data_IF_795331233828
#
_entry.id   IF_795331233828
#
_cell.length_a   1.000
_cell.length_b   1.000
_cell.length_c   1.000
_cell.angle_alpha   90.00
_cell.angle_beta   90.00
_cell.angle_gamma   90.00
#
_symmetry.space_group_name_H-M   'P 1'
#
loop_
_entity.id
_entity.type
_entity.pdbx_description
1 polymer ?
#
# COMPACT_ATOMS: atom_id res chain seq x y z
N UNK A 1 -38.99 -17.72 -29.73
CA UNK A 1 -37.40 -17.45 -30.85
C UNK A 1 -37.19 -15.84 -30.20
N UNK A 2 -37.77 -15.42 -29.02
CA UNK A 2 -37.72 -14.08 -28.67
C UNK A 2 -36.54 -13.97 -27.65
N UNK A 3 -36.51 -15.19 -26.86
CA UNK A 3 -35.35 -15.36 -25.37
C UNK A 3 -33.71 -15.57 -25.87
N UNK A 4 -33.58 -15.35 -27.27
CA UNK A 4 -32.28 -15.65 -27.92
C UNK A 4 -31.34 -14.53 -28.10
N UNK A 5 -32.53 -13.66 -29.08
CA UNK A 5 -32.03 -12.24 -29.78
C UNK A 5 -31.69 -11.34 -28.56
N UNK A 6 -32.53 -11.46 -27.33
CA UNK A 6 -32.32 -10.60 -26.16
C UNK A 6 -30.78 -10.80 -25.70
N UNK A 7 -30.16 -11.99 -25.48
CA UNK A 7 -28.89 -12.13 -24.94
C UNK A 7 -27.93 -12.18 -26.05
N UNK A 8 -28.28 -12.28 -27.25
CA UNK A 8 -27.58 -11.70 -28.08
C UNK A 8 -26.97 -10.17 -28.29
N UNK A 9 -27.74 -9.69 -28.19
CA UNK A 9 -27.87 -7.91 -28.50
C UNK A 9 -26.74 -7.61 -26.78
N UNK A 10 -27.09 -7.96 -25.80
CA UNK A 10 -26.20 -7.53 -24.47
C UNK A 10 -24.67 -8.28 -24.62
N UNK A 11 -24.66 -9.50 -25.47
CA UNK A 11 -23.32 -10.15 -25.25
C UNK A 11 -22.59 -9.07 -26.33
N UNK A 12 -22.89 -8.46 -27.62
CA UNK A 12 -22.18 -7.84 -28.58
C UNK A 12 -22.08 -6.41 -28.19
N UNK A 13 -22.88 -5.97 -27.43
CA UNK A 13 -22.69 -4.68 -26.52
C UNK A 13 -21.98 -4.38 -25.53
N UNK A 14 -21.60 -5.37 -24.40
CA UNK A 14 -20.31 -5.89 -23.93
C UNK A 14 -19.09 -5.92 -24.87
N UNK A 15 -19.40 -6.62 -25.38
CA UNK A 15 -17.86 -6.70 -26.56
C UNK A 15 -17.39 -5.61 -27.28
N UNK A 16 -18.46 -4.93 -27.69
CA UNK A 16 -18.38 -3.13 -28.25
C UNK A 16 -17.41 -2.52 -27.08
N UNK A 17 -17.97 -2.13 -25.81
CA UNK A 17 -17.82 -1.92 -24.76
C UNK A 17 -16.46 -1.99 -24.53
N UNK A 18 -15.83 -3.46 -24.39
CA UNK A 18 -15.04 -3.53 -24.20
C UNK A 18 -14.11 -3.21 -25.10
N UNK A 19 -13.61 -3.27 -26.11
CA UNK A 19 -13.20 -3.30 -27.35
C UNK A 19 -12.90 -1.44 -27.30
N UNK A 20 -13.41 -0.76 -27.40
CA UNK A 20 -13.99 0.61 -26.95
C UNK A 20 -12.95 0.93 -25.96
N UNK A 21 -13.08 0.57 -24.83
CA UNK A 21 -12.50 0.33 -23.29
C UNK A 21 -10.64 0.29 -23.80
N UNK A 22 -10.37 -0.65 -24.33
CA UNK A 22 -9.31 -1.30 -24.96
C UNK A 22 -8.51 -0.78 -26.02
N UNK A 23 -9.61 0.06 -26.79
CA UNK A 23 -8.89 0.74 -27.99
C UNK A 23 -8.62 2.41 -27.10
N UNK A 24 -9.38 2.87 -26.10
CA UNK A 24 -9.26 4.16 -25.38
C UNK A 24 -7.46 4.04 -24.51
N UNK A 25 -7.76 2.54 -24.30
CA UNK A 25 -6.37 2.47 -23.24
C UNK A 25 -5.08 2.54 -24.05
N UNK A 26 -5.18 2.16 -24.94
CA UNK A 26 -3.91 1.42 -25.50
C UNK A 26 -3.73 2.94 -26.38
N UNK A 27 -4.56 3.84 -26.89
CA UNK A 27 -4.60 5.16 -27.21
C UNK A 27 -3.87 6.12 -26.09
N UNK A 28 -4.28 5.77 -24.96
CA UNK A 28 -3.84 6.88 -23.88
C UNK A 28 -2.43 5.95 -23.62
N UNK A 29 -2.08 5.05 -23.99
CA UNK A 29 -0.85 4.47 -23.39
C UNK A 29 0.07 4.72 -24.20
N UNK A 30 -0.29 4.75 -25.37
CA UNK A 30 0.82 5.29 -26.83
C UNK A 30 0.60 7.15 -26.78
N UNK A 31 0.49 7.76 -26.42
CA UNK A 31 -0.09 9.22 -25.91
C UNK A 31 1.28 9.72 -25.08
N UNK A 32 1.31 8.18 -23.81
CA UNK A 32 1.75 8.82 -22.47
C UNK A 32 3.61 8.48 -23.48
N UNK A 33 3.32 7.48 -23.88
CA UNK A 33 4.82 6.92 -24.60
C UNK A 33 5.60 8.22 -24.95
N UNK A 34 4.83 8.45 -25.75
CA UNK A 34 5.10 9.27 -26.81
C UNK A 34 5.84 10.96 -26.29
N UNK A 35 4.48 11.58 -24.98
CA UNK A 35 5.26 11.88 -24.39
C UNK A 35 6.66 11.92 -23.61
N UNK A 36 6.50 10.80 -22.82
CA UNK A 36 7.42 10.16 -22.53
C UNK A 36 8.63 10.39 -22.89
N UNK A 37 8.70 10.07 -24.68
CA UNK A 37 10.13 10.04 -25.26
C UNK A 37 10.09 11.21 -25.39
N UNK A 38 9.71 12.36 -26.15
CA UNK A 38 9.38 13.72 -26.19
C UNK A 38 10.25 14.18 -24.82
N UNK A 39 9.68 14.08 -23.77
CA UNK A 39 10.66 14.56 -22.69
C UNK A 39 11.59 14.30 -22.08
N UNK A 40 12.15 12.76 -22.89
CA UNK A 40 13.84 12.14 -22.76
C UNK A 40 14.59 13.22 -23.53
N UNK A 41 13.98 13.72 -24.89
CA UNK A 41 14.53 14.05 -25.96
C UNK A 41 15.30 15.54 -25.15
N UNK A 42 13.80 16.16 -24.81
CA UNK A 42 13.99 17.66 -24.53
C UNK A 42 15.07 17.95 -23.56
N UNK A 43 14.95 16.78 -22.02
CA UNK A 43 16.01 16.79 -21.32
C UNK A 43 17.42 16.57 -21.93
N UNK A 44 17.92 15.84 -22.76
CA UNK A 44 18.82 15.12 -23.50
C UNK A 44 19.59 16.63 -23.83
N UNK A 45 18.13 17.61 -24.47
CA UNK A 45 18.89 18.77 -25.41
C UNK A 45 19.26 19.50 -24.53
N UNK A 46 18.83 19.83 -23.01
CA UNK A 46 19.44 20.81 -21.96
C UNK A 46 20.32 19.65 -21.40
N UNK A 47 20.70 19.23 -21.84
CA UNK A 47 22.21 18.16 -20.82
C UNK A 47 22.15 17.74 -19.49
N UNK A 48 20.62 17.21 -19.43
CA UNK A 48 20.12 16.70 -18.58
C UNK A 48 19.77 15.54 -18.83
N UNK A 49 19.44 14.90 -17.30
CA UNK A 49 18.68 13.49 -17.04
C UNK A 49 18.01 13.54 -16.16
N UNK A 50 16.99 12.29 -15.93
CA UNK A 50 16.10 11.73 -15.06
C UNK A 50 16.45 11.66 -13.95
N UNK A 51 17.13 11.38 -13.57
CA UNK A 51 18.29 11.16 -12.36
C UNK A 51 18.93 12.57 -11.83
N UNK A 52 19.29 13.62 -12.46
CA UNK A 52 19.70 14.77 -12.84
C UNK A 52 18.88 15.75 -11.72
N UNK A 53 17.66 15.86 -12.88
CA UNK A 53 16.41 16.27 -12.41
C UNK A 53 16.24 15.73 -10.80
N UNK A 54 16.07 14.59 -10.41
CA UNK A 54 15.69 14.23 -9.10
C UNK A 54 16.70 14.52 -7.88
N UNK A 55 18.37 14.44 -8.26
CA UNK A 55 19.46 15.24 -7.60
C UNK A 55 18.84 16.57 -7.56
N UNK A 56 18.38 17.72 -8.42
CA UNK A 56 18.50 18.99 -8.51
C UNK A 56 17.28 18.93 -7.29
N UNK A 57 16.05 18.30 -7.47
CA UNK A 57 14.87 18.26 -6.55
C UNK A 57 15.51 18.29 -5.05
N UNK A 58 16.16 17.56 -4.76
CA UNK A 58 17.09 17.33 -3.40
C UNK A 58 17.63 18.20 -2.79
N UNK A 59 18.89 18.60 -3.75
CA UNK A 59 19.68 19.45 -3.63
C UNK A 59 19.46 21.00 -3.30
N UNK A 60 18.24 21.58 -3.94
CA UNK A 60 17.63 22.56 -4.00
C UNK A 60 16.51 22.57 -3.12
N UNK A 61 15.83 21.48 -1.96
CA UNK A 61 14.79 21.35 -1.05
C UNK A 61 13.74 21.58 -2.26
N UNK A 62 13.73 21.68 -3.09
CA UNK A 62 12.45 21.54 -3.71
C UNK A 62 11.57 20.36 -3.38
N UNK A 63 12.00 19.16 -3.48
CA UNK A 63 11.21 17.94 -2.46
C UNK A 63 10.67 18.16 -1.71
N UNK A 64 11.45 18.57 -0.69
CA UNK A 64 11.45 18.82 0.79
C UNK A 64 9.62 20.03 0.85
N UNK A 65 10.18 21.41 0.21
CA UNK A 65 9.15 22.23 0.14
C UNK A 65 7.82 21.78 -0.48
N UNK A 66 7.57 21.00 -1.93
CA UNK A 66 6.03 20.29 -2.44
C UNK A 66 5.79 18.91 -1.05
N UNK A 67 6.82 18.27 -0.51
CA UNK A 67 6.20 17.23 0.60
C UNK A 67 5.55 18.28 1.57
N UNK A 68 6.05 19.25 1.67
CA UNK A 68 5.34 20.26 3.30
C UNK A 68 3.86 20.75 2.59
N UNK A 69 4.25 21.42 1.54
CA UNK A 69 2.44 22.03 0.74
C UNK A 69 1.60 20.97 0.64
N UNK A 70 1.89 20.04 0.29
CA UNK A 70 1.19 18.57 0.17
C UNK A 70 0.70 18.21 1.58
N UNK A 71 1.70 18.33 2.69
CA UNK A 71 1.17 18.26 4.23
C UNK A 71 0.12 18.81 4.51
N UNK A 72 0.18 20.10 4.44
CA UNK A 72 -0.17 21.57 4.41
C UNK A 72 -1.98 21.66 3.63
N UNK A 73 -2.01 21.25 2.29
CA UNK A 73 -2.94 20.34 1.83
C UNK A 73 -3.83 19.74 1.76
N UNK A 74 -3.61 18.92 2.43
CA UNK A 74 -3.89 17.11 3.49
C UNK A 74 -5.10 17.65 4.45
N UNK A 75 -4.40 19.63 5.37
CA UNK A 75 -5.56 19.80 6.14
C UNK A 75 -6.99 20.10 5.97
N UNK A 76 -6.99 20.53 4.08
CA UNK A 76 -8.63 20.76 3.69
C UNK A 76 -9.42 19.38 3.78
N UNK A 77 -8.84 18.49 4.16
CA UNK A 77 -9.54 17.42 4.41
C UNK A 77 -10.50 17.44 5.87
N UNK A 78 -9.91 18.22 6.81
CA UNK A 78 -10.58 18.66 8.32
C UNK A 78 -11.71 19.40 8.19
N UNK A 79 -11.75 20.59 7.01
CA UNK A 79 -12.79 21.89 6.54
C UNK A 79 -13.85 21.33 5.73
N UNK A 80 -13.75 20.21 5.56
CA UNK A 80 -14.37 19.77 4.11
C UNK A 80 -15.78 19.75 4.85
N UNK A 81 -17.16 20.09 3.55
CA UNK A 81 -18.49 20.29 4.02
C UNK A 81 -18.88 18.69 4.85
N UNK A 82 -19.79 18.95 6.13
CA UNK A 82 -19.85 17.81 6.91
C UNK A 82 -19.03 17.17 7.59
N UNK A 83 -17.59 17.61 7.60
CA UNK A 83 -16.95 17.50 8.77
C UNK A 83 -17.04 18.17 9.89
N UNK A 84 -17.29 17.38 11.42
CA UNK A 84 -17.42 18.33 12.13
C UNK A 84 -16.71 19.30 12.51
N UNK A 85 -16.67 21.01 13.06
CA UNK A 85 -16.04 21.64 13.55
C UNK A 85 -16.06 22.23 15.03
N UNK A 86 -16.61 21.40 15.76
CA UNK A 86 -15.71 21.72 17.16
C UNK A 86 -14.45 21.44 17.83
N UNK A 87 -14.42 22.22 18.31
CA UNK A 87 -13.05 22.42 18.78
C UNK A 87 -12.45 20.71 19.08
N UNK A 88 -12.79 20.10 19.34
CA UNK A 88 -12.50 18.95 20.22
C UNK A 88 -12.06 17.83 18.84
N UNK A 89 -13.13 18.09 17.89
CA UNK A 89 -12.68 17.12 16.84
C UNK A 89 -11.85 17.75 16.16
N UNK A 90 -11.72 18.50 15.20
CA UNK A 90 -10.63 19.43 15.18
C UNK A 90 -9.16 19.80 15.72
N UNK A 91 -8.59 19.56 16.75
CA UNK A 91 -7.98 19.18 17.70
C UNK A 91 -7.21 17.78 17.18
N UNK A 92 -8.67 16.82 17.70
CA UNK A 92 -8.12 15.35 16.98
C UNK A 92 -7.95 15.16 15.78
N UNK A 93 -8.40 16.00 14.57
CA UNK A 93 -8.17 16.18 13.01
C UNK A 93 -6.72 16.10 12.71
N UNK A 94 -6.23 16.87 13.42
CA UNK A 94 -4.44 17.57 12.98
C UNK A 94 -3.97 16.80 14.08
N UNK A 95 -4.23 16.06 15.38
CA UNK A 95 -3.10 14.86 16.23
C UNK A 95 -3.79 13.73 14.96
N UNK A 96 -4.69 13.33 13.78
CA UNK A 96 -4.67 12.11 13.18
C UNK A 96 -3.71 12.59 11.75
N UNK A 97 -3.36 14.02 11.44
CA UNK A 97 -2.94 14.22 10.61
C UNK A 97 -1.24 13.87 10.76
N UNK A 98 -1.02 14.16 12.31
CA UNK A 98 0.32 13.97 12.32
C UNK A 98 0.98 12.35 12.73
N UNK A 99 -0.58 11.41 12.49
CA UNK A 99 -0.38 10.33 13.07
C UNK A 99 0.01 9.44 11.82
N UNK A 100 -0.17 10.24 10.47
CA UNK A 100 -0.54 9.43 8.92
C UNK A 100 1.08 10.15 8.73
N UNK A 101 1.29 11.23 9.10
CA UNK A 101 2.55 11.78 8.54
C UNK A 101 4.20 10.47 8.92
N UNK A 102 3.87 10.36 10.35
CA UNK A 102 4.88 9.27 10.89
C UNK A 102 4.67 8.04 9.99
N UNK A 103 3.36 7.10 10.27
CA UNK A 103 3.09 6.16 9.60
C UNK A 103 3.59 6.15 8.65
N UNK A 104 3.57 7.28 7.40
CA UNK A 104 4.12 7.43 6.04
C UNK A 104 5.59 7.92 5.92
N UNK A 105 5.98 8.09 6.96
CA UNK A 105 7.86 8.33 7.05
C UNK A 105 7.86 6.74 7.18
N UNK A 106 7.47 6.44 8.51
CA UNK A 106 8.25 4.72 8.73
C UNK A 106 8.10 4.16 8.03
N UNK A 107 7.36 3.71 7.05
CA UNK A 107 7.03 2.50 5.60
C UNK A 107 7.40 3.07 4.73
N UNK A 108 7.07 4.50 3.98
CA UNK A 108 7.66 4.75 2.75
C UNK A 108 9.44 5.40 2.57
N UNK A 109 9.68 5.55 3.55
CA UNK A 109 11.05 6.50 3.99
C UNK A 109 12.28 5.28 4.64
N UNK A 110 11.57 4.94 5.90
CA UNK A 110 12.76 4.33 6.72
C UNK A 110 11.92 2.58 6.27
N UNK A 111 11.55 2.04 5.79
CA UNK A 111 11.26 0.83 5.75
C UNK A 111 10.61 0.42 4.28
N UNK A 112 11.26 1.39 3.00
CA UNK A 112 10.78 0.96 2.19
C UNK A 112 11.63 0.01 1.27
N UNK A 113 13.01 0.17 1.83
CA UNK A 113 13.73 -0.98 0.81
C UNK A 113 13.35 -2.87 0.70
N UNK A 114 13.16 -2.84 -0.46
CA UNK A 114 12.45 -3.87 -1.28
C UNK A 114 13.63 -5.01 -1.03
N UNK A 115 14.72 -4.67 -0.89
CA UNK A 115 16.33 -5.76 -0.94
C UNK A 115 15.95 -5.60 0.60
N UNK A 116 16.14 -5.42 1.72
CA UNK A 116 15.76 -5.36 2.80
C UNK A 116 14.81 -5.20 3.95
N UNK A 117 14.15 -5.79 3.18
CA UNK A 117 12.16 -5.69 3.78
C UNK A 117 12.19 -5.97 5.55
N UNK A 118 11.69 -5.02 6.51
CA UNK A 118 11.10 -5.14 7.58
C UNK A 118 10.05 -4.95 7.74
N UNK A 119 8.98 -5.79 8.63
CA UNK A 119 7.58 -5.66 8.93
C UNK A 119 8.08 -4.39 10.51
N UNK A 120 7.27 -3.61 10.18
CA UNK A 120 7.10 -2.47 10.91
C UNK A 120 5.21 -2.39 11.12
N UNK A 121 5.22 -1.74 12.16
CA UNK A 121 3.26 -2.11 12.62
C UNK A 121 3.08 -0.63 11.80
N UNK A 122 2.05 -0.83 10.78
CA UNK A 122 0.69 0.53 10.27
C UNK A 122 0.03 0.86 11.04
N UNK A 123 -0.77 -0.07 11.69
CA UNK A 123 -1.99 0.30 12.46
C UNK A 123 -1.75 -0.46 13.80
N UNK A 124 -1.60 0.10 14.82
CA UNK A 124 -1.61 -0.99 16.15
C UNK A 124 -1.06 -0.19 17.62
N UNK A 125 -2.60 -0.44 18.32
CA UNK A 125 -2.56 -0.47 20.13
C UNK A 125 -1.34 -0.39 20.51
N UNK A 126 -0.64 -1.95 19.96
CA UNK A 126 0.17 -2.10 21.30
C UNK A 126 1.51 -0.62 21.56
N UNK A 127 2.03 0.31 20.45
CA UNK A 127 2.93 1.32 20.36
C UNK A 127 2.44 2.82 21.19
N UNK A 128 3.10 2.64 22.28
CA UNK A 128 2.77 4.21 23.07
C UNK A 128 2.10 5.48 22.78
N UNK A 129 2.84 5.36 21.16
CA UNK A 129 2.26 6.93 20.04
C UNK A 129 1.57 5.60 18.88
N UNK A 130 0.45 5.59 19.45
CA UNK A 130 -0.54 4.19 18.20
C UNK A 130 -0.93 5.00 17.11
N UNK A 131 -0.72 4.49 15.79
CA UNK A 131 -1.29 5.19 14.42
C UNK A 131 -2.21 4.65 14.68
N UNK A 132 -3.76 4.76 13.98
CA UNK A 132 -5.29 4.51 14.00
C UNK A 132 -5.26 5.01 12.47
N UNK A 133 -6.16 4.31 11.66
CA UNK A 133 -6.10 4.42 10.35
C UNK A 133 -7.83 3.60 10.34
N UNK A 134 -8.71 4.33 9.41
CA UNK A 134 -9.42 4.05 8.67
C UNK A 134 -10.75 2.24 9.35
N UNK A 135 -10.75 3.21 11.17
CA UNK A 135 -11.58 2.22 12.00
C UNK A 135 -10.39 1.06 12.08
N UNK A 136 -9.53 1.04 12.24
CA UNK A 136 -8.93 0.37 12.78
C UNK A 136 -9.02 -0.24 14.08
N UNK A 137 -9.01 -1.86 14.02
CA UNK A 137 -9.04 -2.86 14.56
C UNK A 137 -8.90 -2.54 16.18
N UNK A 138 -8.64 -2.11 17.11
CA UNK A 138 -8.32 -2.03 18.65
C UNK A 138 -7.64 -4.23 19.18
N UNK A 139 -7.88 -4.38 18.78
CA UNK A 139 -7.61 -6.32 18.95
C UNK A 139 -6.44 -6.70 18.18
N UNK A 140 -6.46 -6.04 16.98
CA UNK A 140 -5.15 -6.15 16.19
C UNK A 140 -3.98 -5.13 16.17
N UNK A 141 -3.01 -6.20 16.22
CA UNK A 141 -1.68 -5.99 16.10
C UNK A 141 -1.04 -6.04 14.12
N UNK A 142 -1.47 -4.79 13.63
CA UNK A 142 -1.25 -4.77 12.16
C UNK A 142 0.42 -4.05 11.99
N UNK A 143 1.26 -5.25 11.21
CA UNK A 143 2.59 -5.19 10.24
C UNK A 143 2.32 -4.98 8.90
N UNK A 144 2.87 -4.34 8.37
CA UNK A 144 3.43 -4.40 6.97
C UNK A 144 5.48 -4.57 6.65
N UNK A 145 4.88 -4.58 5.65
CA UNK A 145 6.52 -4.51 4.85
C UNK A 145 6.41 -4.34 3.01
N UNK A 146 7.17 -3.30 3.15
CA UNK A 146 7.46 -2.92 1.40
C UNK A 146 8.40 -4.25 0.90
N UNK A 147 7.31 -4.97 -0.51
CA UNK A 147 8.07 -6.09 -0.71
C UNK A 147 7.61 -5.52 -2.43
N UNK A 148 8.19 -6.65 -3.58
CA UNK A 148 8.35 -6.26 -4.90
C UNK A 148 8.17 -7.51 -5.31
N UNK A 149 7.23 -7.14 -6.52
CA UNK A 149 7.19 -8.81 -7.36
C UNK A 149 8.31 -9.00 -8.06
N UNK A 150 9.30 -8.22 -8.54
CA UNK A 150 10.83 -8.89 -9.07
C UNK A 150 11.44 -9.59 -8.19
N UNK A 151 11.43 -9.83 -6.73
CA UNK A 151 11.61 -10.46 -5.51
C UNK A 151 11.25 -11.44 -5.22
N UNK A 152 12.11 -12.70 -4.88
CA UNK A 152 11.44 -13.43 -4.12
C UNK A 152 11.58 -13.65 -2.44
N UNK A 153 11.04 -13.61 -1.32
CA UNK A 153 10.73 -13.26 -0.13
C UNK A 153 10.33 -14.80 0.60
N UNK A 154 11.29 -15.07 1.47
CA UNK A 154 11.12 -15.61 2.66
C UNK A 154 10.58 -15.21 4.09
N UNK A 155 9.18 -15.68 4.52
CA UNK A 155 8.74 -15.23 5.22
C UNK A 155 8.67 -16.40 6.91
N UNK A 156 9.26 -15.95 7.96
CA UNK A 156 9.40 -16.55 9.14
C UNK A 156 8.54 -16.35 9.77
N UNK A 157 7.96 -17.67 10.26
CA UNK A 157 6.67 -17.47 11.39
C UNK A 157 7.22 -18.46 13.10
N UNK A 158 7.28 -17.75 13.92
CA UNK A 158 6.87 -18.35 14.61
C UNK A 158 5.37 -18.21 15.34
N UNK A 159 4.80 -19.40 15.60
CA UNK A 159 2.78 -19.07 15.36
C UNK A 159 2.28 -18.15 16.70
N UNK A 160 2.91 -18.44 18.33
CA UNK A 160 2.48 -17.65 19.03
C UNK A 160 1.45 -18.19 19.68
N UNK A 161 0.65 -17.40 20.08
CA UNK A 161 -0.72 -18.27 20.89
C UNK A 161 -1.77 -17.23 20.42
N UNK A 162 -1.38 -15.98 19.75
CA UNK A 162 -3.11 -15.38 19.06
C UNK A 162 -3.90 -16.16 18.25
N UNK A 163 -5.24 -15.53 18.57
CA UNK A 163 -6.78 -16.74 18.34
C UNK A 163 -6.53 -16.47 16.82
N UNK A 164 -6.06 -15.06 16.11
CA UNK A 164 -6.11 -15.05 14.20
C UNK A 164 -4.84 -14.42 14.30
N UNK A 165 -4.29 -15.21 12.58
CA UNK A 165 -3.12 -14.67 12.88
C UNK A 165 -3.51 -15.06 10.86
N UNK A 166 -3.11 -13.80 9.90
CA UNK A 166 -3.69 -13.59 8.86
C UNK A 166 -2.28 -12.86 7.81
N UNK A 167 -2.20 -13.15 6.69
CA UNK A 167 -1.00 -13.23 5.33
C UNK A 167 -1.78 -12.09 4.73
N UNK A 168 -1.65 -11.13 3.99
CA UNK A 168 -2.07 -10.75 2.58
C UNK A 168 -0.74 -10.23 1.95
N UNK A 169 -0.87 -10.07 0.54
CA UNK A 169 -0.42 -9.26 -0.33
C UNK A 169 -1.06 -8.10 -1.32
N UNK A 170 -0.65 -7.22 -1.04
CA UNK A 170 -1.57 -6.30 -1.35
C UNK A 170 -0.89 -4.96 -2.71
N UNK A 171 -1.50 -4.45 -3.59
CA UNK A 171 -1.12 -3.50 -4.56
C UNK A 171 -1.92 -2.57 -4.55
N UNK A 172 -1.05 -1.34 -4.89
CA UNK A 172 -1.77 -0.24 -4.61
C UNK A 172 -1.37 0.51 -3.70
N UNK A 173 -2.18 2.19 -3.58
CA UNK A 173 -1.67 2.51 -1.77
C UNK A 173 -3.26 3.88 -1.76
N UNK A 174 -3.35 4.25 -0.17
CA UNK A 174 -4.28 4.87 -0.20
C UNK A 174 -3.95 6.44 -0.92
N UNK A 175 -5.15 6.94 -1.68
CA UNK A 175 -4.83 7.81 -2.56
C UNK A 175 -4.72 7.90 -4.11
N UNK A 176 -4.11 6.36 -4.44
CA UNK A 176 -3.91 5.83 -5.46
C UNK A 176 -4.78 5.82 -6.34
N UNK A 177 -5.20 5.77 -8.09
CA UNK A 177 -6.36 5.24 -8.69
C UNK A 177 -6.43 4.03 -8.38
N UNK A 178 -7.67 3.45 -8.09
CA UNK A 178 -7.81 2.41 -8.09
C UNK A 178 -8.01 1.44 -6.49
N UNK A 179 -7.66 2.57 -5.49
CA UNK A 179 -6.86 2.15 -4.48
C UNK A 179 -6.30 1.11 -3.47
N UNK A 180 -6.28 0.25 -2.33
CA UNK A 180 -5.62 -1.02 -2.14
C UNK A 180 -6.23 -1.92 -2.34
N UNK A 181 -5.69 -3.40 -3.02
CA UNK A 181 -6.15 -4.20 -3.83
C UNK A 181 -5.42 -5.44 -3.40
N UNK A 182 -6.19 -6.40 -2.78
CA UNK A 182 -5.13 -8.09 -2.57
C UNK A 182 -5.47 -8.55 -3.20
N UNK A 183 -4.22 -8.97 -3.58
CA UNK A 183 -3.56 -9.77 -5.10
C UNK A 183 -3.89 -11.32 -3.97
N UNK A 184 -3.56 -11.90 -2.99
CA UNK A 184 -4.15 -12.82 -1.98
C UNK A 184 -3.82 -12.94 -0.20
N UNK A 185 -4.44 -13.80 -0.10
CA UNK A 185 -4.89 -13.72 1.75
C UNK A 185 -4.73 -15.51 2.04
N UNK A 186 -4.22 -15.09 2.90
CA UNK A 186 -4.23 -16.68 3.75
C UNK A 186 -4.07 -16.45 5.18
N UNK A 187 -4.87 -17.70 5.76
CA UNK A 187 -4.80 -17.45 7.36
C UNK A 187 -3.59 -18.41 7.75
N UNK A 188 -3.22 -18.54 8.77
CA UNK A 188 -2.30 -19.64 9.32
C UNK A 188 -2.64 -20.91 9.43
N UNK A 189 -3.78 -21.48 9.21
CA UNK A 189 -4.56 -23.04 9.42
C UNK A 189 -4.61 -23.24 7.92
N UNK A 190 -4.00 -22.51 6.97
CA UNK A 190 -3.92 -22.97 5.40
C UNK A 190 -2.74 -22.67 5.03
N UNK A 191 -1.52 -22.87 6.10
CA UNK A 191 -0.18 -23.22 6.09
C UNK A 191 0.37 -24.89 6.81
N UNK A 192 1.04 -25.40 6.18
CA UNK A 192 1.45 -26.51 6.88
C UNK A 192 2.88 -26.35 7.59
N UNK A 193 2.39 -26.26 8.79
CA UNK A 193 3.40 -26.14 10.24
C UNK A 193 3.92 -27.27 10.71
N UNK A 194 5.50 -26.77 11.71
CA UNK A 194 6.02 -28.40 12.12
C UNK A 194 5.22 -28.41 13.70
N UNK A 195 5.80 -29.23 13.99
CA UNK A 195 4.84 -29.18 15.43
C UNK A 195 4.98 -28.26 16.53
N UNK A 196 5.82 -27.36 16.35
CA UNK A 196 6.15 -26.35 17.30
C UNK A 196 5.47 -25.42 16.92
N UNK A 197 4.46 -25.44 15.53
CA UNK A 197 3.87 -24.31 15.54
C UNK A 197 4.30 -23.52 13.98
N UNK A 198 5.72 -23.59 14.02
CA UNK A 198 6.49 -22.56 12.99
C UNK A 198 6.30 -22.94 11.89
N UNK A 199 6.35 -22.06 10.48
CA UNK A 199 6.33 -22.47 9.28
C UNK A 199 6.93 -21.32 8.71
N UNK A 200 7.57 -21.54 7.20
CA UNK A 200 8.05 -20.63 6.50
C UNK A 200 6.99 -20.49 5.49
N UNK A 201 6.63 -18.91 4.96
CA UNK A 201 6.12 -18.40 3.68
C UNK A 201 7.10 -17.82 2.78
N UNK A 202 6.68 -18.77 1.41
CA UNK A 202 7.35 -18.11 0.18
C UNK A 202 6.28 -16.93 -0.62
N UNK A 203 6.96 -15.77 -0.94
CA UNK A 203 6.56 -14.66 -1.33
C UNK A 203 6.91 -14.32 -2.64
N UNK A 204 6.33 -14.69 -3.95
CA UNK A 204 7.07 -14.49 -5.18
C UNK A 204 5.62 -13.89 -5.83
N UNK A 205 5.97 -13.48 -7.35
CA UNK A 205 5.15 -13.55 -8.21
C UNK A 205 5.01 -15.08 -9.14
N UNK A 206 3.89 -14.98 -9.71
CA UNK A 206 3.75 -16.70 -10.37
C UNK A 206 5.08 -17.06 -10.81
N UNK A 207 5.76 -16.55 -12.09
CA UNK A 207 6.97 -16.62 -12.78
C UNK A 207 7.99 -17.36 -11.82
N UNK A 208 8.17 -16.75 -10.86
CA UNK A 208 9.02 -16.34 -10.17
C UNK A 208 9.12 -17.47 -8.62
N UNK A 209 7.90 -18.32 -8.39
CA UNK A 209 7.65 -19.15 -7.53
C UNK A 209 8.47 -20.35 -7.93
N UNK A 210 9.22 -20.75 -6.68
CA UNK A 210 10.39 -22.01 -6.62
C UNK A 210 9.62 -23.15 -6.83
N UNK A 211 10.45 -24.15 -6.92
CA UNK A 211 9.32 -24.86 -7.19
C UNK A 211 9.56 -26.46 -6.02
N UNK A 212 8.41 -27.14 -6.09
CA UNK A 212 8.29 -27.76 -4.56
C UNK A 212 7.95 -26.67 -3.71
N UNK A 213 7.45 -25.65 -3.56
CA UNK A 213 6.98 -24.79 -2.37
C UNK A 213 5.78 -25.08 -2.00
N UNK A 214 5.26 -25.62 -0.69
CA UNK A 214 4.34 -25.59 -0.09
C UNK A 214 3.64 -24.69 0.44
N UNK A 215 4.35 -24.01 0.84
CA UNK A 215 3.63 -22.76 1.46
C UNK A 215 4.06 -21.56 1.20
N UNK A 216 3.10 -20.96 -0.17
CA UNK A 216 3.46 -19.93 -0.93
C UNK A 216 2.06 -18.98 -1.42
N UNK A 217 2.55 -17.31 -1.40
CA UNK A 217 1.57 -16.23 -1.52
C UNK A 217 2.16 -15.92 -2.51
N UNK A 218 1.08 -15.79 -3.43
CA UNK A 218 1.13 -15.10 -4.61
C UNK A 218 1.42 -12.96 -4.12
N UNK A 219 2.49 -12.58 -4.97
CA UNK A 219 2.66 -11.07 -5.42
C UNK A 219 2.37 -11.17 -6.50
N UNK A 220 2.55 -9.51 -7.10
CA UNK A 220 2.02 -9.20 -8.21
C UNK A 220 3.78 -9.58 -8.94
N UNK A 221 3.23 -9.48 -10.66
CA UNK A 221 4.48 -9.85 -11.10
C UNK A 221 5.21 -8.46 -11.87
N UNK A 222 4.43 -7.26 -12.18
CA UNK A 222 4.83 -6.11 -11.97
C UNK A 222 4.23 -4.85 -11.63
N UNK A 223 4.01 -4.40 -10.08
CA UNK A 223 5.08 -2.91 -10.22
C UNK A 223 6.10 -3.30 -9.13
N UNK A 224 6.96 -2.25 -8.95
CA UNK A 224 7.77 -1.60 -8.78
C UNK A 224 8.30 -2.38 -6.93
N UNK A 225 7.13 -1.96 -6.41
CA UNK A 225 6.90 -1.70 -4.74
C UNK A 225 4.88 -3.04 -4.74
N UNK A 226 4.98 -3.36 -3.58
CA UNK A 226 3.94 -4.04 -3.23
C UNK A 226 4.14 -3.96 -2.10
N UNK A 227 2.94 -4.73 -0.95
CA UNK A 227 2.84 -4.68 0.39
C UNK A 227 2.15 -6.07 1.12
N UNK A 228 3.56 -6.55 1.75
CA UNK A 228 3.44 -7.52 2.40
C UNK A 228 2.49 -7.00 4.11
N UNK A 229 1.02 -7.50 4.61
CA UNK A 229 0.38 -6.80 5.17
C UNK A 229 0.03 -8.56 6.26
N UNK A 230 0.43 -8.26 7.80
CA UNK A 230 0.30 -9.29 8.48
C UNK A 230 -0.69 -8.48 9.61
N UNK A 231 -1.91 -9.66 9.85
CA UNK A 231 -2.71 -9.46 10.70
C UNK A 231 -2.74 -10.29 11.80
N UNK A 232 -2.79 -10.00 13.33
CA UNK A 232 -2.78 -11.04 14.47
C UNK A 232 -3.92 -10.30 15.13
N UNK A 233 -5.09 -11.00 15.32
CA UNK A 233 -6.27 -10.43 16.04
C UNK A 233 -5.97 -11.29 17.39
N UNK A 234 -6.17 -10.75 18.51
CA UNK A 234 -6.40 -10.83 20.27
C UNK A 234 -7.77 -11.30 19.92
N UNK A 235 -7.57 -12.63 21.14
CA UNK A 235 -8.65 -12.41 21.92
C UNK A 235 -8.92 -11.95 23.53
N UNK A 236 -7.55 -12.10 24.03
CA UNK A 236 -7.31 -11.79 24.98
C UNK A 236 -6.13 -10.94 25.60
N UNK A 237 -6.02 -10.06 25.15
CA UNK A 237 -4.55 -9.05 24.99
C UNK A 237 -3.53 -9.71 26.17
N UNK A 238 -4.18 -10.02 27.64
CA UNK A 238 -3.08 -10.20 29.03
C UNK A 238 -2.44 -11.66 28.39
N UNK A 239 -3.22 -12.48 28.26
CA UNK A 239 -2.99 -14.27 28.00
C UNK A 239 -2.28 -14.34 26.61
N UNK A 240 -2.34 -13.54 25.42
CA UNK A 240 -1.95 -14.61 24.33
C UNK A 240 -0.63 -13.66 24.24
N UNK A 241 0.26 -14.90 23.25
CA UNK A 241 1.51 -13.75 22.77
C UNK A 241 1.04 -14.11 20.95
N UNK A 242 2.05 -12.87 20.26
CA UNK A 242 1.75 -12.61 19.13
C UNK A 242 2.76 -13.65 18.22
N UNK A 243 2.43 -13.56 17.11
CA UNK A 243 3.43 -14.66 16.25
C UNK A 243 4.82 -13.61 16.51
N UNK A 244 5.75 -14.25 16.04
CA UNK A 244 6.83 -13.65 15.83
C UNK A 244 7.17 -13.92 14.60
N UNK A 245 7.35 -12.66 13.49
CA UNK A 245 7.38 -12.58 12.36
C UNK A 245 8.60 -12.06 11.34
N UNK A 246 9.36 -12.68 10.69
CA UNK A 246 10.33 -12.08 9.91
C UNK A 246 9.98 -12.09 8.60
N UNK A 247 10.44 -11.01 7.73
CA UNK A 247 11.20 -11.44 6.36
C UNK A 247 12.24 -10.66 5.83
N UNK A 248 12.58 -11.85 4.75
CA UNK A 248 13.87 -11.72 3.90
C UNK A 248 13.59 -11.90 2.88
N UNK A 249 14.84 -11.36 1.58
CA UNK A 249 14.93 -12.56 0.30
C UNK A 249 15.35 -13.75 0.68
N UNK A 250 14.37 -14.52 -0.08
CA UNK A 250 14.92 -15.74 0.03
C UNK A 250 16.56 -16.05 -0.87
N UNK A 251 17.15 -15.20 -1.70
CA UNK A 251 18.76 -15.41 -2.06
C UNK A 251 19.32 -14.20 -2.29
N UNK A 252 19.95 -13.49 -2.45
CA UNK A 252 21.60 -12.72 -2.65
C UNK A 252 21.37 -12.03 -1.26
N UNK A 253 22.14 -10.45 -1.06
CA UNK A 253 22.66 -9.55 -0.34
C UNK A 253 21.27 -9.42 0.34
N UNK A 254 20.88 -9.29 1.55
CA UNK A 254 19.91 -8.57 2.84
C UNK A 254 19.97 -7.57 3.58
N UNK A 255 21.31 -6.96 3.56
CA UNK A 255 21.83 -5.62 3.82
C UNK A 255 20.91 -4.67 3.22
N UNK A 256 20.42 -3.29 3.57
CA UNK A 256 20.19 -2.07 3.08
C UNK A 256 20.91 -1.35 2.39
N UNK A 257 20.17 -0.73 0.76
CA UNK A 257 20.86 -0.56 0.32
C UNK A 257 21.33 1.15 0.12
N UNK A 258 22.92 1.79 0.03
CA UNK A 258 22.92 3.28 0.01
C UNK A 258 21.64 3.63 -0.41
N UNK A 259 20.97 5.23 0.55
CA UNK A 259 20.36 5.60 0.38
C UNK A 259 20.50 6.69 -1.14
N UNK A 260 19.56 6.85 -2.29
CA UNK A 260 19.46 7.56 -3.52
C UNK A 260 18.40 9.01 -3.52
N UNK A 261 18.76 9.44 -3.90
CA UNK A 261 18.06 11.04 -4.28
C UNK A 261 16.66 10.41 -4.61
N UNK A 262 16.59 9.37 -5.70
CA UNK A 262 15.04 8.64 -6.12
C UNK A 262 14.08 7.97 -4.65
N UNK A 263 15.03 7.40 -3.99
CA UNK A 263 14.49 6.84 -3.08
C UNK A 263 13.68 8.02 -2.18
N UNK A 264 14.28 8.99 -2.25
CA UNK A 264 13.82 9.81 -0.77
C UNK A 264 12.87 10.49 -1.82
N UNK A 265 13.48 11.01 -2.79
CA UNK A 265 12.38 12.27 -3.63
C UNK A 265 10.82 11.03 -3.89
N UNK A 266 11.04 9.63 -4.14
CA UNK A 266 9.69 9.11 -4.41
C UNK A 266 8.83 8.41 -2.47
N UNK A 267 9.90 8.89 -1.88
CA UNK A 267 9.15 8.31 -0.30
C UNK A 267 8.74 9.36 0.00
N UNK A 268 9.24 10.74 -0.11
CA UNK A 268 8.61 11.76 0.19
C UNK A 268 7.12 12.16 -0.70
N UNK A 269 6.94 12.05 -1.77
CA UNK A 269 5.45 12.00 -3.02
C UNK A 269 4.94 10.59 -2.30
N UNK A 270 5.08 9.40 -2.08
CA UNK A 270 4.26 8.35 -1.51
C UNK A 270 3.74 8.93 0.07
N UNK A 271 4.54 9.67 0.60
CA UNK A 271 3.90 9.93 2.37
C UNK A 271 2.83 11.16 2.03
N UNK A 272 3.13 12.12 0.94
CA UNK A 272 2.11 13.28 0.77
C UNK A 272 0.77 12.31 0.23
N UNK A 273 0.94 11.87 -0.19
CA UNK A 273 -0.12 11.09 -1.46
C UNK A 273 -1.11 10.24 -0.53
N UNK A 274 -0.30 9.32 0.39
CA UNK A 274 -1.21 8.51 1.87
C UNK A 274 -1.85 9.43 2.62
N UNK A 275 -1.31 11.01 2.93
CA UNK A 275 -1.04 11.79 4.17
C UNK A 275 -2.82 12.23 3.48
N UNK A 276 -2.53 12.85 2.39
CA UNK A 276 -3.89 13.59 1.95
C UNK A 276 -5.47 12.50 1.26
N UNK A 277 -4.78 11.35 0.95
CA UNK A 277 -5.19 10.49 0.72
C UNK A 277 -6.14 9.59 1.44
N UNK A 278 -5.46 9.38 2.22
CA UNK A 278 -6.69 8.60 3.55
C UNK A 278 -6.96 9.32 4.07
N UNK A 279 -6.77 10.76 4.27
CA UNK A 279 -6.95 11.42 4.96
C UNK A 279 -8.56 11.97 5.00
N UNK A 280 -8.95 12.04 3.23
CA UNK A 280 -9.70 12.16 2.27
C UNK A 280 -10.89 11.44 2.16
N UNK A 281 -10.35 10.18 2.06
CA UNK A 281 -10.77 8.89 2.01
C UNK A 281 -11.93 8.56 2.92
N UNK A 282 -11.22 8.41 4.22
CA UNK A 282 -11.88 8.28 5.18
C UNK A 282 -12.71 9.48 5.85
N UNK A 283 -12.57 10.59 5.54
CA UNK A 283 -13.63 11.76 6.12
C UNK A 283 -15.07 11.30 5.11
N UNK A 284 -14.69 11.30 3.92
CA UNK A 284 -15.69 11.22 2.59
C UNK A 284 -16.50 9.68 3.22
N UNK A 285 -15.80 8.51 3.79
CA UNK A 285 -16.41 7.50 4.41
C UNK A 285 -17.67 7.37 5.42
N UNK A 286 -16.81 8.83 6.40
CA UNK A 286 -17.74 9.12 7.83
C UNK A 286 -18.54 9.54 7.38
N UNK A 287 -19.17 10.58 6.22
CA UNK A 287 -20.34 11.43 5.83
C UNK A 287 -20.97 10.38 5.43
N UNK A 288 -20.74 9.44 4.44
CA UNK A 288 -21.82 8.50 4.39
C UNK A 288 -22.32 7.75 4.92
N UNK A 289 -21.35 6.97 5.73
CA UNK A 289 -21.91 6.41 7.17
C UNK A 289 -23.57 7.49 7.74
N UNK A 290 -22.61 8.81 8.12
CA UNK A 290 -23.69 9.68 9.20
C UNK A 290 -24.64 9.16 8.00
N UNK A 291 -25.12 9.31 6.91
CA UNK A 291 -25.97 9.71 6.04
C UNK A 291 -26.90 8.75 5.91
N UNK A 292 -26.36 7.28 6.16
CA UNK A 292 -27.56 5.95 6.45
C UNK A 292 -28.29 6.45 7.37
N UNK A 293 -27.41 6.67 8.51
CA UNK A 293 -28.00 6.43 10.09
C UNK A 293 -29.12 7.79 10.37
N UNK A 294 -29.10 8.72 9.51
CA UNK A 294 -30.35 9.60 9.72
C UNK A 294 -31.57 8.86 9.22
N UNK A 295 -31.40 7.97 8.31
CA UNK A 295 -33.18 7.26 7.95
C UNK A 295 -33.52 6.10 8.59
N UNK A 296 -33.12 5.60 10.05
CA UNK A 296 -33.93 4.83 10.72
C UNK A 296 -34.35 5.32 11.91
#
# INVERSE_FOLDING_TARGET
MVSLLTVAVAGIGGLVAVIAYVGVRKFVIGLLDLYRKFRLFWLKLQGSTPEKEVEARIVTGKAWDEYCDSLKAAGAALVSSGCPTDAFNQAEGYRYLSRLVRCSLENFMECADVHAPKLVAIANGDRAAPVKIGSDNPDNLYQSATISGKIVYRVKVKRGTVAYLGFGTQSGSYGAPGGLSTVDYKEAVEFEMDKDGNFEIVVSSEENKPAGCKNWMKTLSDPESAMLIVRQTYNDHDNEIPATVTIEKLEGQTLPTPVTCEQVDEALKKSALFVGGASFMFARWAKGKASLHRFN
#
